data_IF_164884603652
#
_entry.id   IF_164884603652
#
_cell.length_a   1.000
_cell.length_b   1.000
_cell.length_c   1.000
_cell.angle_alpha   90.00
_cell.angle_beta   90.00
_cell.angle_gamma   90.00
#
_symmetry.space_group_name_H-M   'P 1'
#
loop_
_entity.id
_entity.type
_entity.pdbx_description
1 polymer ?
#
# COMPACT_ATOMS: atom_id res chain seq x y z
N UNK A 1 -32.34 34.50 44.28
CA UNK A 1 -31.49 34.78 42.92
C UNK A 1 -31.87 32.95 42.35
N UNK A 2 -32.68 32.55 41.49
CA UNK A 2 -33.25 31.34 41.09
C UNK A 2 -31.79 30.22 40.52
N UNK A 3 -31.57 29.67 41.16
CA UNK A 3 -30.39 28.10 40.92
C UNK A 3 -31.12 27.78 39.45
N UNK A 4 -32.14 28.00 38.93
CA UNK A 4 -32.95 27.22 37.64
C UNK A 4 -32.85 28.05 36.47
N UNK A 5 -32.04 29.35 36.53
CA UNK A 5 -31.92 29.64 35.16
C UNK A 5 -30.31 29.43 34.43
N UNK A 6 -29.57 28.52 35.19
CA UNK A 6 -28.27 27.71 35.05
C UNK A 6 -28.35 26.65 33.64
N UNK A 7 -29.30 25.87 33.72
CA UNK A 7 -29.29 24.61 33.19
C UNK A 7 -30.23 24.48 31.96
N UNK A 8 -30.30 25.65 31.19
CA UNK A 8 -31.03 25.49 29.98
C UNK A 8 -29.48 26.14 29.00
N UNK A 9 -29.27 26.35 29.18
CA UNK A 9 -26.99 26.31 28.90
C UNK A 9 -26.92 25.01 28.22
N UNK A 10 -27.29 24.04 29.23
CA UNK A 10 -25.98 22.23 28.83
C UNK A 10 -26.81 21.19 28.36
N UNK A 11 -27.90 21.61 27.20
CA UNK A 11 -28.69 20.03 26.66
C UNK A 11 -28.65 20.32 25.43
N UNK A 12 -28.67 22.10 24.85
CA UNK A 12 -28.12 22.00 23.18
C UNK A 12 -26.42 21.72 22.98
N UNK A 13 -25.69 21.33 23.67
CA UNK A 13 -24.29 21.48 23.29
C UNK A 13 -23.97 20.06 23.02
N UNK A 14 -24.68 19.03 23.82
CA UNK A 14 -24.56 17.25 23.37
C UNK A 14 -24.98 16.60 22.58
N UNK A 15 -26.14 17.21 22.00
CA UNK A 15 -26.51 16.64 20.61
C UNK A 15 -26.04 16.86 19.28
N UNK A 16 -25.27 18.19 19.09
CA UNK A 16 -24.29 18.54 17.97
C UNK A 16 -23.20 17.57 17.80
N UNK A 17 -22.90 17.44 19.24
CA UNK A 17 -21.01 17.11 19.33
C UNK A 17 -20.81 15.45 18.51
N UNK A 18 -21.81 14.14 19.10
CA UNK A 18 -22.02 13.49 18.69
C UNK A 18 -22.46 13.21 16.95
N UNK A 19 -22.83 13.86 16.52
CA UNK A 19 -23.23 13.61 15.11
C UNK A 19 -22.19 14.68 14.14
N UNK A 20 -21.16 15.93 15.07
CA UNK A 20 -20.41 16.46 14.09
C UNK A 20 -18.78 15.90 14.18
N UNK A 21 -18.75 14.92 15.15
CA UNK A 21 -17.45 14.06 15.26
C UNK A 21 -17.27 13.05 13.77
N UNK A 22 -18.48 12.30 13.84
CA UNK A 22 -18.79 11.64 13.01
C UNK A 22 -18.83 11.63 11.41
N UNK A 23 -19.20 12.96 11.34
CA UNK A 23 -18.60 13.58 10.22
C UNK A 23 -17.97 14.09 9.75
N UNK A 24 -16.64 15.08 10.88
CA UNK A 24 -15.70 15.33 10.59
C UNK A 24 -14.86 13.77 10.83
N UNK A 25 -14.84 12.99 11.31
CA UNK A 25 -14.03 11.79 11.29
C UNK A 25 -14.58 11.02 9.93
N UNK A 26 -15.23 11.20 9.39
CA UNK A 26 -15.57 10.45 7.68
C UNK A 26 -15.15 11.26 6.71
N UNK A 27 -14.97 12.62 7.25
CA UNK A 27 -14.48 13.86 5.68
C UNK A 27 -13.11 13.75 5.98
N UNK A 28 -11.78 13.80 7.17
CA UNK A 28 -11.15 13.75 7.59
C UNK A 28 -10.54 12.28 6.73
N UNK A 29 -11.51 11.25 7.35
CA UNK A 29 -10.95 9.85 6.47
C UNK A 29 -11.18 9.74 5.10
N UNK A 30 -12.13 9.88 4.39
CA UNK A 30 -12.84 10.39 2.81
C UNK A 30 -11.19 10.78 2.23
N UNK A 31 -10.88 11.92 2.60
CA UNK A 31 -9.84 12.96 2.18
C UNK A 31 -8.71 12.06 2.50
N UNK A 32 -8.22 11.35 3.79
CA UNK A 32 -7.09 10.39 3.43
C UNK A 32 -6.77 9.28 2.39
N UNK A 33 -8.20 8.90 2.22
CA UNK A 33 -8.46 7.61 1.03
C UNK A 33 -8.54 8.25 -0.36
N UNK A 34 -9.14 9.18 -0.52
CA UNK A 34 -9.10 10.21 -1.35
C UNK A 34 -7.86 10.52 -2.05
N UNK A 35 -6.35 10.78 -1.19
CA UNK A 35 -4.98 11.46 -1.32
C UNK A 35 -4.40 9.94 -1.87
N UNK A 36 -4.40 8.92 -0.45
CA UNK A 36 -4.00 7.57 -1.25
C UNK A 36 -4.23 6.89 -2.29
N UNK A 37 -5.85 7.05 -2.81
CA UNK A 37 -6.17 6.66 -4.13
C UNK A 37 -5.34 7.79 -5.88
N UNK A 38 -5.60 8.94 -5.09
CA UNK A 38 -4.58 9.68 -6.19
C UNK A 38 -3.39 9.58 -6.38
N UNK A 39 -2.53 9.09 -4.85
CA UNK A 39 -0.74 8.86 -5.30
C UNK A 39 -0.91 7.45 -5.83
N UNK A 40 -1.75 6.74 -5.31
CA UNK A 40 -1.77 5.32 -5.80
C UNK A 40 -1.80 5.20 -7.94
N UNK A 41 -2.79 6.31 -8.06
CA UNK A 41 -3.56 6.43 -9.46
C UNK A 41 -1.87 7.17 -10.19
N UNK A 42 -1.38 8.24 -9.51
CA UNK A 42 -0.04 8.91 -10.20
C UNK A 42 0.94 7.71 -10.52
N UNK A 43 1.00 6.85 -9.16
CA UNK A 43 2.24 5.87 -9.77
C UNK A 43 2.12 4.99 -10.43
N UNK A 44 0.20 4.42 -10.53
CA UNK A 44 0.39 3.61 -11.72
C UNK A 44 0.83 3.99 -12.72
N UNK A 45 0.20 5.59 -13.55
CA UNK A 45 0.86 5.89 -14.51
C UNK A 45 2.40 5.90 -14.42
N UNK A 46 3.19 5.95 -13.81
CA UNK A 46 4.07 6.17 -14.27
C UNK A 46 5.41 5.33 -14.27
N UNK A 47 4.68 4.01 -13.62
CA UNK A 47 5.31 2.87 -13.31
C UNK A 47 4.18 1.71 -13.68
N UNK A 48 3.50 1.65 -14.86
CA UNK A 48 2.49 1.22 -15.37
C UNK A 48 2.94 -0.19 -15.50
N UNK A 49 4.15 -0.37 -16.40
CA UNK A 49 4.71 -2.17 -16.57
C UNK A 49 5.00 -2.64 -15.50
N UNK A 50 5.58 -2.22 -14.48
CA UNK A 50 5.68 -3.18 -13.22
C UNK A 50 4.33 -3.51 -12.23
N UNK A 51 3.79 -2.75 -12.34
CA UNK A 51 2.66 -2.59 -11.29
C UNK A 51 1.20 -2.79 -12.37
N UNK A 52 1.09 -3.28 -13.58
CA UNK A 52 0.54 -4.03 -14.22
C UNK A 52 1.04 -5.65 -13.90
N UNK A 53 2.34 -5.67 -13.81
CA UNK A 53 3.28 -7.21 -13.30
C UNK A 53 2.51 -7.63 -12.36
N UNK A 54 2.86 -6.66 -11.19
CA UNK A 54 2.72 -6.67 -9.92
C UNK A 54 1.34 -7.00 -9.48
N UNK A 55 0.47 -6.34 -10.00
CA UNK A 55 -1.17 -6.72 -10.38
C UNK A 55 -1.90 -8.42 -10.88
N UNK A 56 -1.29 -8.53 -11.82
CA UNK A 56 -1.47 -9.73 -12.57
C UNK A 56 -0.91 -11.15 -11.44
N UNK A 57 0.54 -10.85 -10.85
CA UNK A 57 0.80 -11.69 -9.48
C UNK A 57 0.11 -11.76 -8.32
N UNK A 58 -1.28 -10.79 -8.15
CA UNK A 58 -1.82 -10.51 -6.85
C UNK A 58 -3.03 -11.21 -7.06
N UNK A 59 -3.23 -11.22 -8.07
CA UNK A 59 -4.51 -11.74 -8.80
C UNK A 59 -4.62 -13.29 -8.95
N UNK A 60 -3.33 -14.15 -9.29
CA UNK A 60 -2.61 -15.32 -9.16
C UNK A 60 -3.07 -15.94 -8.43
N UNK A 61 -4.17 -16.99 -8.03
CA UNK A 61 -4.35 -17.88 -6.93
C UNK A 61 -3.27 -18.54 -6.09
N UNK A 62 -2.19 -18.60 -6.85
CA UNK A 62 -0.94 -19.53 -6.26
C UNK A 62 0.11 -18.65 -5.69
N UNK A 63 0.00 -16.93 -5.35
CA UNK A 63 0.08 -15.85 -5.12
C UNK A 63 -0.70 -15.24 -3.87
N UNK A 64 -1.21 -15.72 -3.85
CA UNK A 64 -2.45 -15.14 -3.44
C UNK A 64 -1.77 -14.69 -1.90
N UNK A 65 -1.25 -15.43 -0.95
CA UNK A 65 -0.53 -15.33 -0.40
C UNK A 65 0.77 -14.71 0.05
N UNK A 66 1.31 -15.08 -1.16
CA UNK A 66 2.49 -14.61 -1.38
C UNK A 66 2.96 -12.79 -1.14
N UNK A 67 4.09 -12.21 -0.59
CA UNK A 67 3.80 -10.95 -0.37
C UNK A 67 5.05 -10.40 -0.47
N UNK A 68 6.29 -11.78 -0.11
CA UNK A 68 7.54 -11.23 -0.92
C UNK A 68 7.95 -11.70 -2.34
N UNK A 69 8.68 -10.56 -2.78
CA UNK A 69 9.12 -10.89 -4.01
C UNK A 69 10.99 -10.67 -3.87
N UNK A 70 11.81 -10.95 -5.00
CA UNK A 70 13.05 -11.20 -5.23
C UNK A 70 13.26 -9.94 -6.45
N UNK A 71 14.22 -9.24 -6.64
CA UNK A 71 15.08 -8.56 -7.58
C UNK A 71 16.13 -9.76 -7.89
N UNK A 72 16.44 -9.95 -9.13
CA UNK A 72 17.43 -10.54 -9.68
C UNK A 72 17.71 -10.14 -11.43
N UNK A 73 18.95 -10.27 -11.42
CA UNK A 73 19.52 -10.18 -13.23
C UNK A 73 19.13 -11.45 -13.86
N UNK A 74 18.74 -11.41 -14.94
CA UNK A 74 18.18 -12.72 -15.66
C UNK A 74 19.48 -13.86 -16.05
N UNK A 75 20.58 -13.19 -15.64
CA UNK A 75 21.73 -13.64 -15.85
C UNK A 75 22.43 -14.41 -14.43
N UNK A 76 21.55 -14.18 -13.22
CA UNK A 76 22.40 -14.19 -12.12
C UNK A 76 21.81 -15.52 -11.19
N UNK A 77 22.81 -16.52 -11.35
CA UNK A 77 23.05 -18.22 -10.31
C UNK A 77 22.32 -18.16 -9.33
N UNK A 78 20.92 -18.25 -9.02
CA UNK A 78 19.93 -18.42 -8.08
C UNK A 78 19.18 -19.56 -7.77
N UNK A 79 19.65 -20.01 -6.80
CA UNK A 79 19.44 -21.51 -6.33
C UNK A 79 17.87 -21.72 -6.02
N UNK A 80 16.84 -21.57 -6.62
CA UNK A 80 15.60 -22.38 -6.30
C UNK A 80 15.59 -23.39 -5.48
N UNK A 81 16.06 -23.86 -4.52
CA UNK A 81 15.85 -24.42 -3.61
C UNK A 81 14.78 -24.09 -2.60
N UNK A 82 13.63 -22.65 -3.15
CA UNK A 82 12.91 -22.49 -1.99
C UNK A 82 11.86 -23.19 -1.90
N UNK A 83 11.28 -23.77 -0.77
CA UNK A 83 10.05 -24.43 -0.63
C UNK A 83 8.71 -23.80 -1.05
N UNK A 84 8.44 -22.62 -1.43
CA UNK A 84 7.16 -22.13 -1.98
C UNK A 84 7.91 -21.58 -3.46
N UNK A 85 6.47 -21.43 -3.98
CA UNK A 85 6.63 -20.26 -5.28
C UNK A 85 6.45 -19.04 -5.07
N UNK A 86 7.95 -18.48 -5.92
CA UNK A 86 8.22 -16.89 -5.28
C UNK A 86 8.12 -16.01 -6.68
N UNK A 87 7.48 -14.76 -5.64
CA UNK A 87 7.50 -13.94 -6.96
C UNK A 87 9.00 -13.36 -7.31
N UNK A 88 9.27 -12.91 -8.22
CA UNK A 88 10.88 -12.49 -9.03
C UNK A 88 10.44 -11.59 -10.38
N UNK A 89 10.87 -9.96 -10.12
CA UNK A 89 11.20 -9.15 -10.88
C UNK A 89 12.53 -8.89 -11.16
N UNK A 90 12.83 -8.95 -12.51
CA UNK A 90 14.05 -8.88 -13.24
C UNK A 90 14.19 -7.50 -13.96
N UNK A 91 15.78 -6.86 -13.38
CA UNK A 91 16.14 -5.92 -13.84
C UNK A 91 16.18 -5.51 -15.15
N UNK A 92 16.21 -6.53 -15.94
CA UNK A 92 15.97 -6.28 -17.64
C UNK A 92 14.75 -6.08 -18.43
N UNK A 93 13.95 -5.77 -17.41
CA UNK A 93 12.52 -5.99 -17.97
C UNK A 93 11.71 -4.64 -17.56
N UNK A 94 12.11 -4.02 -16.77
CA UNK A 94 11.73 -2.90 -16.49
C UNK A 94 12.48 -1.64 -16.36
N UNK A 95 12.24 -0.54 -17.35
CA UNK A 95 13.11 0.97 -17.11
C UNK A 95 13.57 1.31 -16.22
N UNK A 96 14.32 1.13 -15.57
CA UNK A 96 15.17 1.54 -13.96
C UNK A 96 14.27 0.84 -12.80
N UNK A 97 14.22 -0.19 -12.81
CA UNK A 97 13.19 -1.00 -11.64
C UNK A 97 13.74 -0.19 -10.36
N UNK A 98 15.37 -0.16 -10.02
CA UNK A 98 15.68 -0.06 -8.63
C UNK A 98 15.27 1.13 -8.39
N UNK A 99 15.13 2.43 -9.09
CA UNK A 99 14.80 3.44 -9.19
C UNK A 99 13.06 3.57 -8.58
N UNK A 100 12.12 2.90 -9.36
CA UNK A 100 10.90 2.37 -9.08
C UNK A 100 10.91 1.99 -7.70
N UNK A 101 11.31 0.77 -7.46
CA UNK A 101 11.60 0.03 -5.97
C UNK A 101 11.60 0.92 -5.03
N UNK A 102 12.40 1.91 -4.94
CA UNK A 102 12.97 2.99 -4.05
C UNK A 102 12.16 4.28 -4.05
N UNK A 103 11.04 5.05 -5.15
CA UNK A 103 9.85 5.34 -5.44
C UNK A 103 9.11 4.53 -4.72
N UNK A 104 8.81 3.36 -4.72
CA UNK A 104 7.31 2.53 -3.86
C UNK A 104 7.48 2.72 -2.11
N UNK A 105 9.07 1.81 -2.05
CA UNK A 105 9.85 2.09 -0.47
C UNK A 105 9.40 3.61 0.18
N UNK A 106 9.97 4.18 -0.55
CA UNK A 106 9.39 6.15 0.24
C UNK A 106 7.93 6.38 0.15
N UNK A 107 7.16 5.80 -0.17
CA UNK A 107 5.61 5.65 -0.34
C UNK A 107 4.92 4.45 1.01
N UNK A 108 5.82 4.09 1.53
CA UNK A 108 5.83 2.42 2.68
C UNK A 108 4.76 1.68 1.66
N UNK A 109 4.98 1.46 0.57
CA UNK A 109 3.96 0.62 -0.62
C UNK A 109 4.54 -0.82 -0.34
N UNK A 110 6.03 -0.49 -0.43
CA UNK A 110 6.75 -2.08 -0.24
C UNK A 110 8.01 -1.60 0.75
N UNK A 111 8.77 -2.71 1.51
CA UNK A 111 9.84 -2.84 2.25
C UNK A 111 10.89 -3.54 1.85
N UNK A 112 12.23 -2.84 1.65
CA UNK A 112 13.21 -3.82 1.65
C UNK A 112 13.62 -4.66 3.30
N UNK A 113 13.36 -5.87 3.05
CA UNK A 113 13.51 -6.97 3.79
C UNK A 113 15.03 -8.14 3.43
N UNK A 114 15.73 -7.51 2.69
CA UNK A 114 16.79 -8.29 2.41
C UNK A 114 17.82 -8.57 3.69
N UNK A 115 18.04 -10.38 3.69
CA UNK A 115 18.64 -10.89 4.84
C UNK A 115 19.99 -10.24 4.96
N UNK A 116 20.84 -9.51 6.16
CA UNK A 116 22.43 -9.09 6.21
C UNK A 116 23.18 -9.96 5.46
N UNK A 117 24.26 -9.85 4.60
CA UNK A 117 25.21 -10.46 4.35
C UNK A 117 24.50 -11.07 2.87
N UNK A 118 23.07 -10.92 2.92
CA UNK A 118 22.75 -11.58 1.19
C UNK A 118 23.23 -10.62 0.17
N UNK A 119 23.74 -10.92 -0.92
CA UNK A 119 23.69 -9.87 -2.17
C UNK A 119 22.16 -10.42 -2.93
N UNK A 120 21.30 -10.80 -2.49
CA UNK A 120 20.00 -11.17 -2.70
C UNK A 120 18.53 -9.73 -2.46
N UNK A 121 18.38 -9.11 -3.40
CA UNK A 121 17.70 -8.00 -3.05
C UNK A 121 15.86 -8.88 -2.71
N UNK A 122 15.62 -8.58 -1.60
CA UNK A 122 14.18 -8.84 -1.20
C UNK A 122 13.36 -7.97 -0.53
N UNK A 123 11.91 -7.93 -1.24
CA UNK A 123 11.14 -7.30 -1.14
C UNK A 123 9.94 -7.07 -0.11
N UNK A 124 8.75 -6.73 0.68
CA UNK A 124 7.66 -7.33 0.79
C UNK A 124 7.08 -6.19 0.88
N UNK A 125 6.00 -6.87 -0.19
CA UNK A 125 4.56 -6.11 -0.14
C UNK A 125 4.18 -5.90 0.99
N UNK A 126 3.60 -4.15 1.17
CA UNK A 126 2.91 -3.59 2.20
C UNK A 126 0.97 -4.01 1.82
N UNK A 127 0.33 -4.77 2.62
CA UNK A 127 -1.03 -5.53 2.29
C UNK A 127 -1.88 -4.17 1.89
N UNK A 128 -2.02 -3.24 2.31
CA UNK A 128 -2.70 -1.90 1.78
C UNK A 128 -2.66 -1.35 0.64
N UNK A 129 -1.24 -1.76 -0.14
CA UNK A 129 -0.95 -1.89 -1.22
C UNK A 129 -1.15 -2.81 -2.36
N UNK A 130 -0.88 -4.52 -1.79
CA UNK A 130 -1.73 -5.21 -2.73
C UNK A 130 -3.40 -5.19 -2.42
N UNK A 131 -3.88 -4.59 -1.73
CA UNK A 131 -5.32 -4.42 -1.89
C UNK A 131 -5.90 -3.19 -2.70
N UNK A 132 -5.23 -1.93 -2.73
CA UNK A 132 -4.49 -1.62 -3.98
C UNK A 132 -4.69 -2.04 -5.12
N UNK A 133 -4.01 -2.71 -5.58
CA UNK A 133 -3.49 -3.67 -7.14
C UNK A 133 -4.62 -4.70 -7.12
N UNK A 134 -5.26 -5.02 -6.26
CA UNK A 134 -6.14 -5.88 -6.37
C UNK A 134 -7.71 -5.03 -6.89
N UNK A 135 -8.05 -3.98 -6.22
CA UNK A 135 -8.69 -3.12 -7.02
C UNK A 135 -8.73 -2.49 -8.05
N UNK A 136 -7.47 -2.29 -8.84
CA UNK A 136 -7.60 -1.44 -9.86
C UNK A 136 -7.95 -2.05 -10.45
N UNK A 137 -8.80 -1.64 -11.91
CA UNK A 137 -9.29 -2.15 -12.97
C UNK A 137 -8.68 -1.70 -13.84
N UNK A 138 -7.95 -2.96 -14.72
CA UNK A 138 -7.33 -2.67 -15.77
C UNK A 138 -7.94 -2.27 -17.11
#
# INVERSE_FOLDING_TARGET
MDIWSMIFGLIVGVAIGAIGVNLWNSHVNNQAIAKVNNLFEQLWHQHAHLFQEMKQDMDNPDYKFQREFYVLKKNQRFSLSLPRSCLVYFLEEHDDLAHQLKTLESYDLISNVTEPGKDLAKYQFNEKFVELLRRKNI
#
